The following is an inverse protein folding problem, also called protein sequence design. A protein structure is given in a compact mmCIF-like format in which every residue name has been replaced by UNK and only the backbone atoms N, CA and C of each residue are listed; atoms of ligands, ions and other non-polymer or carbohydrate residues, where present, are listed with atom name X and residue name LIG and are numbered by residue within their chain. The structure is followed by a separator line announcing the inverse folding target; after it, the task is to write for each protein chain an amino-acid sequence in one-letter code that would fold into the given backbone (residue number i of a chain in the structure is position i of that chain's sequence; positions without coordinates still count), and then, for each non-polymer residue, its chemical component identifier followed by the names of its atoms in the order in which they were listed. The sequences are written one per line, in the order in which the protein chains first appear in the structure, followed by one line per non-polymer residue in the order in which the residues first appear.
data_IF_532413115132
#
_entry.id   IF_532413115132
#
_cell.length_a   1.000
_cell.length_b   1.000
_cell.length_c   1.000
_cell.angle_alpha   90.00
_cell.angle_beta   90.00
_cell.angle_gamma   90.00
#
_symmetry.space_group_name_H-M   'P 1'
#
loop_
_entity.id
_entity.type
_entity.pdbx_description
1 polymer ?
#
# COMPACT_ATOMS: atom_id res chain seq x y z
N UNK A 1 13.12 -1.99 -21.80
CA UNK A 1 11.42 -1.68 -21.81
C UNK A 1 10.97 -1.50 -20.48
N UNK A 2 11.57 -1.43 -19.43
CA UNK A 2 11.57 -1.11 -17.90
C UNK A 2 12.56 -1.14 -16.54
N UNK A 3 11.94 -0.61 -15.97
CA UNK A 3 12.47 -0.73 -14.25
C UNK A 3 11.74 -1.94 -13.51
N UNK A 4 12.22 -2.48 -12.48
CA UNK A 4 12.00 -3.18 -11.26
C UNK A 4 12.44 -2.63 -10.13
N UNK A 5 11.38 -2.27 -9.07
CA UNK A 5 12.02 -1.53 -7.87
C UNK A 5 11.93 -2.43 -6.77
N UNK A 6 12.63 -2.91 -5.92
CA UNK A 6 12.29 -3.25 -4.49
C UNK A 6 11.53 -2.47 -3.27
N UNK A 7 10.60 -2.47 -2.86
CA UNK A 7 10.24 -0.94 -1.77
C UNK A 7 9.98 -1.95 -0.51
N UNK A 8 10.23 -2.69 -0.30
CA UNK A 8 10.00 -3.60 1.11
C UNK A 8 10.18 -4.98 1.23
N UNK A 9 10.52 -5.92 1.89
CA UNK A 9 10.45 -7.14 2.28
C UNK A 9 10.56 -7.58 1.07
N UNK A 10 9.57 -8.63 0.99
CA UNK A 10 9.05 -9.05 -0.61
C UNK A 10 8.37 -8.27 -1.63
N UNK A 11 8.21 -6.74 -1.53
CA UNK A 11 7.31 -6.23 -2.33
C UNK A 11 8.20 -5.41 -3.34
N UNK A 12 7.51 -5.44 -4.59
CA UNK A 12 8.37 -4.78 -5.72
C UNK A 12 7.38 -3.89 -6.55
N UNK A 13 7.94 -3.05 -7.23
CA UNK A 13 7.01 -2.41 -7.36
C UNK A 13 8.05 -2.40 -9.53
N UNK A 14 6.82 -2.75 -10.67
CA UNK A 14 7.65 -2.72 -12.00
C UNK A 14 7.20 -1.47 -12.77
N UNK A 15 8.02 -0.36 -13.06
CA UNK A 15 7.79 0.18 -13.97
C UNK A 15 7.74 -0.23 -15.85
N UNK A 16 6.45 -0.25 -16.65
CA UNK A 16 6.77 -0.66 -18.01
C UNK A 16 6.84 0.24 -19.16
N UNK A 17 7.39 0.73 -19.89
CA UNK A 17 6.87 0.92 -21.38
C UNK A 17 6.87 0.40 -22.39
N UNK A 18 5.72 -0.16 -22.52
CA UNK A 18 5.37 -1.32 -23.57
C UNK A 18 3.91 -0.33 -24.16
N UNK A 19 3.42 -1.16 -25.19
CA UNK A 19 2.19 -1.38 -25.41
C UNK A 19 1.25 -2.42 -24.58
N UNK A 20 0.31 -2.08 -24.80
CA UNK A 20 -0.96 -3.16 -24.47
C UNK A 20 -0.71 -4.81 -24.67
N UNK A 21 -0.54 -5.23 -26.20
CA UNK A 21 -0.41 -6.17 -26.25
C UNK A 21 0.95 -6.88 -25.64
N UNK A 22 2.19 -6.09 -25.69
CA UNK A 22 2.86 -6.51 -25.04
C UNK A 22 2.89 -6.68 -23.94
N UNK A 23 1.72 -5.97 -22.94
CA UNK A 23 1.35 -6.38 -21.81
C UNK A 23 0.85 -7.30 -21.16
N UNK A 24 0.06 -8.35 -22.23
CA UNK A 24 -0.49 -9.31 -21.89
C UNK A 24 0.58 -10.24 -22.35
N UNK A 25 1.41 -10.41 -23.41
CA UNK A 25 2.44 -11.46 -23.20
C UNK A 25 3.02 -11.32 -21.94
N UNK A 26 3.76 -10.51 -21.38
CA UNK A 26 4.56 -10.01 -20.59
C UNK A 26 3.58 -10.93 -19.27
N UNK A 27 3.02 -10.53 -18.71
CA UNK A 27 1.79 -11.03 -18.11
C UNK A 27 1.37 -12.59 -18.11
N UNK A 28 1.35 -13.36 -19.01
CA UNK A 28 1.37 -14.48 -19.76
C UNK A 28 2.57 -15.09 -18.97
N UNK A 29 3.85 -14.81 -19.74
CA UNK A 29 5.08 -15.11 -19.03
C UNK A 29 5.29 -15.08 -17.50
N UNK A 30 5.08 -14.21 -17.37
CA UNK A 30 5.26 -13.76 -15.80
C UNK A 30 4.42 -15.16 -14.83
N UNK A 31 2.73 -15.11 -15.15
CA UNK A 31 2.22 -16.21 -14.81
C UNK A 31 2.66 -17.73 -14.84
N UNK A 32 2.88 -17.86 -16.12
CA UNK A 32 3.59 -19.47 -16.65
C UNK A 32 4.85 -19.57 -15.56
N UNK A 33 5.94 -18.65 -15.36
CA UNK A 33 6.64 -18.24 -14.68
C UNK A 33 6.94 -18.92 -13.16
N UNK A 34 5.95 -18.07 -12.71
CA UNK A 34 5.29 -18.29 -11.55
C UNK A 34 4.75 -19.58 -10.79
N UNK A 35 3.93 -20.00 -11.93
CA UNK A 35 3.54 -21.05 -11.81
C UNK A 35 4.31 -22.36 -11.82
N UNK A 36 5.20 -22.62 -12.58
CA UNK A 36 5.62 -23.87 -13.05
C UNK A 36 7.35 -23.46 -12.01
N UNK A 37 7.46 -22.67 -11.09
CA UNK A 37 8.72 -22.40 -10.60
C UNK A 37 9.25 -23.63 -9.25
N UNK A 38 9.45 -24.12 -9.67
CA UNK A 38 9.83 -24.71 -7.90
C UNK A 38 11.22 -25.13 -7.62
N UNK A 39 11.47 -24.77 -6.54
CA UNK A 39 12.68 -24.86 -5.76
C UNK A 39 13.34 -25.81 -4.95
N UNK A 40 14.35 -26.14 -4.37
CA UNK A 40 14.91 -27.24 -3.73
C UNK A 40 14.50 -27.61 -2.45
N UNK A 41 13.77 -26.44 -1.67
CA UNK A 41 12.84 -26.34 -0.59
C UNK A 41 12.16 -26.04 -0.16
N UNK A 42 11.33 -25.54 -1.55
CA UNK A 42 9.83 -25.31 -1.59
C UNK A 42 9.41 -25.51 -3.01
N UNK A 43 8.24 -25.96 -2.98
CA UNK A 43 7.84 -26.88 -4.33
C UNK A 43 6.78 -25.88 -5.03
N UNK A 44 6.34 -24.82 -4.64
CA UNK A 44 5.76 -23.95 -5.01
C UNK A 44 5.88 -22.17 -4.81
N UNK A 45 5.56 -21.64 -5.40
CA UNK A 45 6.09 -20.19 -5.68
C UNK A 45 4.67 -19.25 -5.84
N UNK A 46 3.97 -18.64 -4.76
CA UNK A 46 2.97 -17.91 -5.05
C UNK A 46 3.21 -16.39 -5.08
N UNK A 47 2.39 -15.35 -6.07
CA UNK A 47 2.92 -13.99 -5.91
C UNK A 47 1.24 -13.43 -5.92
N UNK A 48 1.38 -12.55 -5.67
CA UNK A 48 0.30 -11.66 -5.36
C UNK A 48 0.32 -10.81 -6.26
N UNK A 49 -0.15 -10.36 -7.36
CA UNK A 49 -0.05 -8.91 -8.15
C UNK A 49 -1.08 -7.85 -8.32
N UNK A 50 -0.93 -6.76 -8.75
CA UNK A 50 -2.08 -5.89 -9.77
C UNK A 50 -0.76 -4.90 -10.44
N UNK A 51 -2.02 -5.02 -11.94
CA UNK A 51 -1.53 -4.16 -12.98
C UNK A 51 -2.51 -3.56 -12.98
N UNK A 52 -2.05 -2.34 -13.55
CA UNK A 52 -2.46 -1.01 -14.22
C UNK A 52 -2.10 -0.21 -15.38
N UNK A 53 -2.81 -0.19 -16.50
CA UNK A 53 -1.98 0.58 -17.69
C UNK A 53 -2.27 1.92 -17.69
N UNK A 54 -1.71 3.19 -17.78
CA UNK A 54 -2.20 4.73 -18.25
C UNK A 54 -3.38 4.58 -19.21
N UNK A 55 -3.68 3.87 -19.97
CA UNK A 55 -4.07 3.84 -20.86
C UNK A 55 -5.87 3.18 -20.37
N UNK A 56 -6.03 2.98 -19.29
CA UNK A 56 -7.55 2.57 -18.59
C UNK A 56 -8.51 3.31 -18.75
N UNK A 57 -7.77 4.43 -17.92
CA UNK A 57 -8.47 6.15 -17.96
C UNK A 57 -7.58 6.70 -17.80
N UNK A 58 -8.40 8.52 -17.80
CA UNK A 58 -7.75 9.05 -17.34
C UNK A 58 -6.90 9.19 -15.68
N UNK A 59 -5.72 9.65 -15.45
CA UNK A 59 -5.18 9.66 -13.92
C UNK A 59 -4.60 10.96 -13.72
N UNK A 60 -5.42 11.48 -12.39
CA UNK A 60 -5.11 12.26 -12.22
C UNK A 60 -3.45 12.38 -11.58
N UNK A 61 -2.88 11.20 -11.01
CA UNK A 61 -1.12 10.83 -10.52
C UNK A 61 -1.06 9.89 -11.26
N UNK A 62 1.00 9.97 -10.81
CA UNK A 62 1.13 8.13 -11.05
C UNK A 62 0.76 7.37 -9.59
N UNK A 63 0.77 8.28 -8.13
CA UNK A 63 0.15 7.69 -7.15
C UNK A 63 -1.34 7.01 -7.30
N UNK A 64 -2.23 8.01 -8.10
CA UNK A 64 -3.42 7.04 -8.27
C UNK A 64 -3.25 5.47 -8.83
N UNK A 65 -2.84 5.75 -9.95
CA UNK A 65 -2.03 4.67 -10.50
C UNK A 65 -1.22 3.43 -9.79
N UNK A 66 -0.14 3.55 -9.25
CA UNK A 66 0.22 2.68 -7.95
C UNK A 66 -0.54 2.43 -6.81
N UNK A 67 -1.87 3.52 -6.36
CA UNK A 67 -2.65 2.96 -5.81
C UNK A 67 -3.57 2.08 -6.46
N UNK A 68 -3.95 2.10 -7.33
CA UNK A 68 -5.10 1.38 -7.90
C UNK A 68 -4.51 -0.22 -8.32
N UNK A 69 -3.10 0.12 -8.69
CA UNK A 69 -2.25 -1.46 -8.56
C UNK A 69 -2.29 -2.33 -7.22
N UNK A 70 -2.08 -1.20 -6.11
CA UNK A 70 -1.87 -1.83 -4.83
C UNK A 70 -3.29 -2.41 -4.62
N UNK A 71 -4.28 -2.23 -4.69
CA UNK A 71 -6.08 -2.96 -4.14
C UNK A 71 -6.15 -3.84 -5.20
N UNK A 72 -5.51 -4.02 -6.55
CA UNK A 72 -5.84 -5.17 -7.41
C UNK A 72 -5.21 -6.53 -6.44
N UNK A 73 -3.39 -6.11 -6.38
CA UNK A 73 -2.60 -7.38 -5.84
C UNK A 73 -3.24 -7.45 -4.06
N UNK A 74 -3.96 -6.95 -4.14
CA UNK A 74 -4.67 -7.32 -2.10
C UNK A 74 -6.01 -8.00 -2.44
N UNK A 75 -6.65 -7.68 -3.54
CA UNK A 75 -8.04 -8.00 -4.28
C UNK A 75 -7.73 -9.58 -4.43
N UNK A 76 -6.53 -9.89 -5.15
CA UNK A 76 -5.96 -11.20 -5.35
C UNK A 76 -5.61 -12.11 -4.42
N UNK A 77 -4.58 -11.25 -3.59
CA UNK A 77 -4.32 -11.87 -2.01
C UNK A 77 -5.22 -12.16 -1.49
N UNK A 78 -6.46 -11.73 -1.38
CA UNK A 78 -7.80 -11.66 -0.33
C UNK A 78 -8.42 -13.05 -1.06
N UNK A 79 -8.65 -13.60 -2.69
CA UNK A 79 -9.23 -14.42 -3.03
C UNK A 79 -8.21 -15.61 -3.20
N UNK A 80 -6.62 -16.00 -3.30
CA UNK A 80 -6.15 -16.71 -2.72
C UNK A 80 -5.98 -17.27 -1.39
N UNK A 81 -6.28 -16.27 -0.09
CA UNK A 81 -6.42 -16.72 1.00
C UNK A 81 -8.00 -17.52 1.38
N UNK A 82 -9.04 -17.05 1.01
CA UNK A 82 -10.62 -17.69 0.73
C UNK A 82 -9.96 -19.29 0.48
N UNK A 83 -9.75 -19.36 -1.27
CA UNK A 83 -9.48 -20.51 -1.75
C UNK A 83 -8.47 -21.89 -1.52
N UNK A 84 -7.71 -21.29 -0.42
CA UNK A 84 -6.84 -22.28 0.47
C UNK A 84 -6.99 -22.56 1.30
N UNK A 85 -8.46 -22.06 1.83
CA UNK A 85 -8.07 -22.27 3.51
C UNK A 85 -7.61 -21.94 4.36
N UNK A 86 -6.12 -20.86 4.29
CA UNK A 86 -5.06 -20.50 4.82
C UNK A 86 -6.04 -18.96 6.15
N UNK A 87 -6.04 -19.42 6.95
CA UNK A 87 -6.95 -18.18 7.80
C UNK A 87 -5.50 -17.46 8.36
N UNK A 88 -5.59 -16.35 7.47
CA UNK A 88 -5.41 -15.13 7.52
C UNK A 88 -6.38 -14.19 7.61
N UNK A 89 -7.24 -14.83 8.27
CA UNK A 89 -8.69 -13.93 7.88
C UNK A 89 -8.50 -12.21 8.19
N UNK A 90 -9.00 -11.20 7.42
CA UNK A 90 -9.33 -9.83 7.75
C UNK A 90 -8.18 -9.15 7.01
N UNK A 91 -7.03 -9.58 6.39
CA UNK A 91 -5.78 -8.09 6.83
C UNK A 91 -6.24 -7.71 5.23
N UNK A 92 -6.52 -8.59 3.92
CA UNK A 92 -6.80 -7.77 2.61
C UNK A 92 -8.04 -7.58 2.37
N UNK A 93 -8.61 -8.38 2.72
CA UNK A 93 -10.45 -7.87 3.17
C UNK A 93 -10.55 -6.06 3.93
N UNK A 94 -10.02 -6.29 4.99
CA UNK A 94 -10.19 -5.30 5.68
C UNK A 94 -9.50 -3.89 5.46
N UNK A 95 -8.40 -4.11 4.50
CA UNK A 95 -7.57 -3.60 3.61
C UNK A 95 -8.46 -2.62 2.72
N UNK A 96 -9.33 -3.36 1.75
CA UNK A 96 -10.18 -3.07 0.74
C UNK A 96 -10.97 -2.55 1.14
N UNK A 97 -11.75 -2.91 2.09
CA UNK A 97 -12.90 -2.07 3.11
C UNK A 97 -12.36 -1.05 3.58
N UNK A 98 -11.38 -0.59 4.21
CA UNK A 98 -10.89 0.69 4.85
C UNK A 98 -10.49 1.30 3.60
N UNK A 99 -9.53 1.47 2.38
CA UNK A 99 -9.85 2.30 1.49
C UNK A 99 -10.87 2.34 0.73
N UNK A 100 -12.16 1.57 0.76
CA UNK A 100 -13.53 2.29 0.37
C UNK A 100 -14.29 2.90 1.31
N UNK A 101 -14.29 2.96 2.37
CA UNK A 101 -14.89 3.52 3.38
C UNK A 101 -14.21 5.00 3.74
N UNK A 102 -12.95 5.13 3.90
CA UNK A 102 -12.07 6.56 4.42
C UNK A 102 -11.51 6.91 2.85
N UNK A 103 -11.52 8.06 2.66
CA UNK A 103 -10.77 8.79 2.22
C UNK A 103 -9.38 8.94 2.13
N UNK A 104 -9.14 8.94 3.06
CA UNK A 104 -7.72 8.69 3.95
C UNK A 104 -7.16 7.51 5.15
N UNK A 105 -6.08 6.79 4.30
CA UNK A 105 -6.28 5.41 5.06
C UNK A 105 -4.21 5.55 4.66
N UNK A 106 -3.79 5.47 5.86
CA UNK A 106 -2.56 5.10 6.15
C UNK A 106 -2.08 3.66 7.03
N UNK A 107 -0.63 3.51 6.54
CA UNK A 107 0.04 2.25 6.65
C UNK A 107 0.79 2.95 7.83
N UNK A 108 0.99 2.61 9.09
CA UNK A 108 2.25 2.89 10.28
C UNK A 108 3.07 2.03 10.81
N UNK A 109 4.34 2.13 10.62
CA UNK A 109 5.51 1.75 11.21
C UNK A 109 5.85 2.18 12.49
N UNK A 110 5.54 1.86 13.69
CA UNK A 110 5.50 2.82 15.02
C UNK A 110 7.01 2.64 15.50
N UNK A 111 7.70 1.68 15.25
CA UNK A 111 9.21 1.08 15.99
C UNK A 111 9.81 1.54 14.00
N UNK A 112 9.84 1.93 13.67
CA UNK A 112 10.65 2.40 12.17
C UNK A 112 10.69 3.97 12.39
N UNK A 113 8.96 4.84 12.97
CA UNK A 113 8.89 5.99 12.41
C UNK A 113 8.59 6.24 11.26
N UNK A 114 8.11 5.60 10.60
CA UNK A 114 7.46 5.26 9.44
C UNK A 114 5.96 4.76 8.76
N UNK A 115 5.30 5.68 7.52
CA UNK A 115 4.33 5.48 7.21
C UNK A 115 4.63 5.40 5.55
N UNK A 116 3.23 4.95 5.40
CA UNK A 116 2.68 4.38 4.12
C UNK A 116 1.59 5.23 3.73
N UNK A 117 0.99 6.11 2.35
CA UNK A 117 0.25 5.98 2.23
C UNK A 117 -0.60 5.27 1.25
N UNK A 118 -1.84 4.80 2.18
CA UNK A 118 -2.95 3.47 1.34
C UNK A 118 -3.90 3.88 0.80
N UNK A 119 -4.47 4.80 1.24
CA UNK A 119 -5.67 6.14 0.08
C UNK A 119 -5.50 7.55 0.72
N UNK A 120 -5.57 8.47 -0.04
CA UNK A 120 -5.85 10.00 0.40
C UNK A 120 -6.83 10.63 -1.02
N UNK A 121 -7.61 10.98 -0.97
CA UNK A 121 -8.49 11.27 -1.77
C UNK A 121 -9.07 13.31 -1.11
N UNK A 122 -8.86 14.58 -1.86
CA UNK A 122 -7.85 14.44 -3.20
C UNK A 122 -6.70 13.68 -3.09
N UNK A 123 -5.79 13.64 -4.17
CA UNK A 123 -4.73 12.72 -4.15
C UNK A 123 -3.66 13.99 -3.80
N UNK A 124 -2.86 14.19 -2.78
CA UNK A 124 -1.42 14.51 -2.19
C UNK A 124 -0.43 14.54 -3.20
N UNK A 125 -0.07 15.84 -3.70
CA UNK A 125 1.20 16.04 -4.54
C UNK A 125 2.42 15.51 -3.40
N UNK A 126 3.04 14.81 -3.10
CA UNK A 126 3.84 14.37 -2.06
C UNK A 126 5.13 15.13 -2.58
N UNK A 127 5.62 16.42 -3.07
CA UNK A 127 6.47 17.03 -3.16
C UNK A 127 6.87 17.94 -1.89
N UNK A 128 7.88 17.61 -1.27
CA UNK A 128 8.11 17.83 0.38
C UNK A 128 7.03 17.32 1.25
N UNK A 129 6.94 16.21 1.40
CA UNK A 129 6.33 15.32 2.08
C UNK A 129 7.81 15.50 3.14
N UNK A 130 7.37 14.77 4.82
CA UNK A 130 8.15 14.56 5.71
C UNK A 130 8.50 13.07 5.46
N UNK A 131 9.58 12.81 5.98
CA UNK A 131 10.07 11.53 5.70
C UNK A 131 9.83 10.17 6.39
N UNK A 132 9.65 11.08 7.90
CA UNK A 132 9.07 10.23 9.16
C UNK A 132 7.56 10.31 9.23
N UNK A 133 6.94 9.76 9.93
CA UNK A 133 5.64 9.93 11.00
C UNK A 133 5.46 10.64 11.88
N UNK A 134 6.43 10.85 12.79
CA UNK A 134 6.34 11.59 13.59
C UNK A 134 6.62 13.48 13.00
N UNK A 135 7.64 13.74 12.19
CA UNK A 135 7.01 14.66 11.10
C UNK A 135 6.04 15.14 10.57
N UNK A 136 6.00 14.04 9.99
CA UNK A 136 4.09 14.20 9.19
C UNK A 136 3.22 14.62 9.51
N UNK A 137 2.97 14.04 11.11
CA UNK A 137 1.77 14.68 12.08
C UNK A 137 2.36 15.78 12.67
N UNK A 138 3.77 16.39 12.85
CA UNK A 138 4.00 17.74 13.16
C UNK A 138 3.19 18.65 12.02
N UNK A 139 3.93 18.13 10.31
CA UNK A 139 3.67 19.14 9.76
C UNK A 139 1.95 19.26 9.53
N UNK A 140 0.75 17.92 9.54
CA UNK A 140 -0.39 18.40 9.78
C UNK A 140 -0.75 19.47 10.68
N UNK A 141 -0.24 19.11 11.94
CA UNK A 141 -1.08 20.43 12.90
C UNK A 141 -0.15 21.73 12.66
N UNK A 142 0.76 21.84 11.95
CA UNK A 142 1.24 23.24 11.54
C UNK A 142 0.69 23.80 10.07
N UNK A 143 -0.28 23.24 9.38
CA UNK A 143 -0.90 23.00 8.01
C UNK A 143 -1.58 23.56 7.97
N UNK A 144 -2.79 24.25 9.33
CA UNK A 144 -3.82 24.95 9.82
C UNK A 144 -4.67 23.81 8.98
N UNK A 145 -4.96 22.50 8.93
CA UNK A 145 -5.43 21.17 8.67
C UNK A 145 -6.16 20.97 9.65
N UNK A 146 -5.59 21.47 11.07
CA UNK A 146 -6.70 20.94 12.18
C UNK A 146 -7.14 22.24 12.97
N UNK A 147 -8.40 22.36 13.40
CA UNK A 147 -8.48 23.72 13.85
C UNK A 147 -7.87 23.77 15.35
N UNK A 148 -7.51 25.17 15.42
CA UNK A 148 -6.98 25.64 16.53
C UNK A 148 -7.57 25.43 17.88
N UNK A 149 -8.52 24.87 18.15
CA UNK A 149 -9.35 24.47 19.58
C UNK A 149 -9.14 22.99 19.19
N UNK A 150 -8.50 22.17 18.36
CA UNK A 150 -8.38 20.53 18.33
C UNK A 150 -6.86 20.31 18.17
N UNK A 151 -5.69 20.98 18.32
CA UNK A 151 -4.39 21.29 17.96
C UNK A 151 -4.27 20.64 19.50
N UNK A 152 -3.61 21.00 20.27
CA UNK A 152 -3.79 20.38 21.87
C UNK A 152 -4.24 18.78 21.85
N UNK A 153 -5.34 18.24 21.89
CA UNK A 153 -5.92 17.33 21.17
C UNK A 153 -5.45 16.30 20.56
N UNK A 154 -5.23 16.72 19.17
CA UNK A 154 -4.45 15.83 18.60
C UNK A 154 -3.08 15.68 18.20
N UNK A 155 -2.44 16.71 18.81
CA UNK A 155 -1.14 16.54 19.76
C UNK A 155 -0.64 15.52 19.96
N UNK A 156 -1.66 15.65 21.43
CA UNK A 156 -1.58 14.58 22.67
C UNK A 156 -2.08 13.02 21.88
N UNK A 157 -2.89 13.05 20.98
CA UNK A 157 -3.10 11.74 20.71
C UNK A 157 -2.40 11.40 19.22
N UNK A 158 -2.01 12.02 19.05
CA UNK A 158 -0.78 11.55 18.11
C UNK A 158 0.11 11.26 18.49
N UNK A 159 0.86 11.96 19.81
CA UNK A 159 2.44 11.36 20.01
C UNK A 159 2.53 9.73 20.20
N UNK A 160 3.56 9.53 19.29
CA UNK A 160 3.87 8.32 19.14
C UNK A 160 4.22 7.51 20.46
N UNK A 161 4.81 7.87 21.37
CA UNK A 161 5.11 6.96 22.73
C UNK A 161 3.71 6.92 23.50
N UNK A 162 2.56 7.62 24.05
CA UNK A 162 1.17 7.67 23.99
C UNK A 162 1.10 6.62 23.06
N UNK A 163 0.96 6.10 21.74
CA UNK A 163 0.04 5.17 20.76
C UNK A 163 0.53 4.35 21.01
N UNK A 164 2.61 4.32 21.25
CA UNK A 164 3.13 3.15 21.40
C UNK A 164 2.14 2.64 23.08
N UNK A 165 2.45 3.05 23.94
CA UNK A 165 1.77 2.75 25.66
C UNK A 165 0.23 2.20 25.48
N UNK A 166 -0.82 2.37 24.49
CA UNK A 166 -1.82 2.15 24.11
C UNK A 166 -2.24 0.91 24.01
N UNK A 167 -1.23 0.63 22.70
CA UNK A 167 -0.85 -0.71 22.08
C UNK A 167 -0.67 -1.49 22.63
N UNK A 168 0.70 -1.51 24.46
CA UNK A 168 0.95 -2.28 24.92
C UNK A 168 0.22 -2.79 25.82
N UNK A 169 -0.65 -1.79 26.35
CA UNK A 169 -1.62 -1.90 27.73
C UNK A 169 -2.93 -3.28 27.15
N UNK A 170 -2.82 -3.07 25.81
CA UNK A 170 -4.51 -3.65 24.85
C UNK A 170 -3.60 -5.34 24.54
N UNK A 171 -2.59 -5.43 24.93
CA UNK A 171 -2.10 -6.88 24.49
C UNK A 171 -2.74 -8.09 26.10
#
# INVERSE_FOLDING_TARGET
YGKVYRIGGDEFVAILFINSQRMQEIRHEFVETVESWKGEQIDSMTISYGIVSSCEKEWESVNEIAHTADIRMYEKKAMYYSRNGVDRRGQPAAYIALCKLYPKVLKINLNKDSYRILSWEPPKTEDGAPTSLSSWLEHLSAEDQIAPEDKDDYLAKTDLDAIRRRFDETK
#
